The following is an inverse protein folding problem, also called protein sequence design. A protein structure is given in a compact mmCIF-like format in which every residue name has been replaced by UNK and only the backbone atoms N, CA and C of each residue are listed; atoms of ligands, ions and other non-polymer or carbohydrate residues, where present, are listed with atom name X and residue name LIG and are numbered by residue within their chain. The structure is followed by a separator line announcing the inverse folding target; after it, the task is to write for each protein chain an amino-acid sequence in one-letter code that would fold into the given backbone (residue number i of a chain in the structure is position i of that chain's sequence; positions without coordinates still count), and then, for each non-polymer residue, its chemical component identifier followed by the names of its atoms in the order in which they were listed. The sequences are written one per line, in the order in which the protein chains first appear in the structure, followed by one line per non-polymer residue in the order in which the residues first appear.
data_IF_288114939232
#
_entry.id   IF_288114939232
#
_cell.length_a   1.000
_cell.length_b   1.000
_cell.length_c   1.000
_cell.angle_alpha   90.00
_cell.angle_beta   90.00
_cell.angle_gamma   90.00
#
_symmetry.space_group_name_H-M   'P 1'
#
loop_
_entity.id
_entity.type
_entity.pdbx_description
1 polymer ?
#
# COMPACT_ATOMS: atom_id res chain seq x y z
N UNK A 1 11.53 -17.45 8.25
CA UNK A 1 10.57 -16.82 8.15
C UNK A 1 10.35 -16.02 7.05
N UNK A 2 9.49 -16.36 6.17
CA UNK A 2 9.11 -15.53 4.93
C UNK A 2 7.89 -14.61 5.13
N UNK A 3 7.90 -13.42 4.28
CA UNK A 3 7.30 -12.21 4.88
C UNK A 3 6.32 -12.67 3.84
N UNK A 4 4.71 -12.63 4.12
CA UNK A 4 3.50 -13.06 3.07
C UNK A 4 3.16 -11.84 2.44
N UNK A 5 2.41 -11.99 1.86
CA UNK A 5 1.27 -10.90 1.28
C UNK A 5 0.82 -10.04 2.45
N UNK A 6 -0.28 -11.23 2.57
CA UNK A 6 -1.22 -10.95 3.73
C UNK A 6 -0.36 -9.57 4.80
N UNK A 7 0.64 -10.13 5.72
CA UNK A 7 1.38 -9.53 6.38
C UNK A 7 1.68 -7.86 5.61
N UNK A 8 2.48 -8.15 4.80
CA UNK A 8 2.37 -6.70 4.02
C UNK A 8 0.83 -5.43 4.03
N UNK A 9 -0.30 -6.52 3.72
CA UNK A 9 -1.56 -5.50 3.17
C UNK A 9 -1.96 -4.98 4.85
N UNK A 10 -1.95 -6.16 6.00
CA UNK A 10 -2.06 -5.49 6.79
C UNK A 10 -1.15 -4.62 7.71
N UNK A 11 0.23 -4.41 7.51
CA UNK A 11 0.96 -3.13 7.79
C UNK A 11 0.83 -2.34 6.71
N UNK A 12 0.59 -2.46 5.52
CA UNK A 12 0.10 -0.78 4.98
C UNK A 12 -1.29 -0.67 5.28
N UNK A 13 -2.53 -1.10 5.95
CA UNK A 13 -3.77 -0.90 6.03
C UNK A 13 -3.37 0.13 6.99
N UNK A 14 -2.10 0.13 8.11
CA UNK A 14 -2.35 1.48 9.16
C UNK A 14 -1.71 2.78 8.39
N UNK A 15 -1.64 2.45 7.09
CA UNK A 15 -1.75 3.69 6.54
C UNK A 15 -2.78 4.25 6.23
N UNK A 16 -3.31 5.55 6.69
CA UNK A 16 -4.70 5.72 6.50
C UNK A 16 -3.99 7.67 5.29
N UNK A 17 -4.98 7.33 4.75
CA UNK A 17 -4.76 8.53 3.68
C UNK A 17 -5.90 10.03 4.01
N UNK A 18 -5.16 10.95 4.27
CA UNK A 18 -5.50 11.94 5.13
C UNK A 18 -6.55 12.72 4.78
N UNK A 19 -6.92 12.73 4.13
CA UNK A 19 -7.64 13.69 2.55
C UNK A 19 -9.18 12.33 2.43
N UNK A 20 -8.85 11.14 2.08
CA UNK A 20 -10.24 10.22 2.43
C UNK A 20 -10.69 9.48 3.76
N UNK A 21 -9.63 9.66 4.66
CA UNK A 21 -9.74 9.08 5.86
C UNK A 21 -9.72 7.53 5.98
N UNK A 22 -9.21 6.65 4.68
CA UNK A 22 -9.29 5.38 4.61
C UNK A 22 -7.81 4.78 4.38
N UNK A 23 -8.10 3.90 4.40
CA UNK A 23 -6.92 3.45 4.20
C UNK A 23 -6.36 3.05 2.61
N UNK A 24 -5.00 2.93 2.59
CA UNK A 24 -4.44 3.12 0.93
C UNK A 24 -4.88 1.69 0.53
N UNK A 25 -4.75 0.60 1.46
CA UNK A 25 -5.41 -0.80 1.00
C UNK A 25 -6.74 -0.79 0.36
N UNK A 26 -7.90 -0.04 0.92
CA UNK A 26 -9.03 -0.35 0.52
C UNK A 26 -9.19 0.47 0.01
N UNK A 27 -8.46 1.69 -0.62
CA UNK A 27 -8.50 2.86 -1.36
C UNK A 27 -7.80 2.06 -2.98
N UNK A 28 -7.07 0.96 -2.90
CA UNK A 28 -6.89 0.14 -4.04
C UNK A 28 -5.40 0.80 -4.32
N UNK A 29 -4.52 1.89 -3.84
CA UNK A 29 -3.55 2.20 -4.33
C UNK A 29 -2.53 1.41 -4.52
N UNK A 30 -2.48 0.50 -3.46
CA UNK A 30 -0.73 -0.69 -3.72
C UNK A 30 -1.60 -1.65 -4.83
N UNK A 31 -0.75 -1.61 -5.76
CA UNK A 31 -0.02 -1.93 -7.00
C UNK A 31 1.07 -2.94 -7.13
N UNK A 32 1.14 -3.48 -7.96
CA UNK A 32 2.24 -4.42 -8.36
C UNK A 32 3.08 -4.88 -6.92
N UNK A 33 2.64 -5.71 -5.81
CA UNK A 33 3.34 -6.02 -4.63
C UNK A 33 4.25 -7.11 -4.73
N UNK A 34 5.45 -6.82 -4.84
CA UNK A 34 6.49 -8.15 -5.13
C UNK A 34 7.29 -8.00 -3.70
N UNK A 35 7.28 -9.60 -3.55
CA UNK A 35 7.94 -9.94 -2.11
C UNK A 35 9.22 -10.50 -2.70
N UNK A 36 10.93 -10.54 -2.74
CA UNK A 36 11.82 -10.97 -2.64
C UNK A 36 13.07 -11.07 -1.58
N UNK A 37 13.01 -12.13 -1.60
CA UNK A 37 14.02 -12.12 -0.34
C UNK A 37 13.93 -11.49 0.99
N UNK A 38 13.12 -10.95 1.34
CA UNK A 38 12.66 -10.35 2.49
C UNK A 38 12.60 -8.68 1.84
N UNK A 39 12.86 -8.38 0.86
CA UNK A 39 12.61 -7.31 0.14
C UNK A 39 11.08 -6.96 -0.57
N UNK A 40 10.64 -5.67 -0.10
CA UNK A 40 9.18 -5.78 -0.09
C UNK A 40 9.14 -4.13 -1.44
N UNK A 41 8.49 -4.66 -2.42
CA UNK A 41 8.30 -3.65 -3.54
C UNK A 41 6.63 -3.51 -3.67
N UNK A 42 6.44 -2.49 -4.18
CA UNK A 42 4.70 -1.61 -4.37
C UNK A 42 5.14 -0.48 -5.33
N UNK A 43 4.05 -0.06 -6.19
CA UNK A 43 3.71 0.95 -6.42
C UNK A 43 2.28 1.28 -5.85
N UNK A 44 2.38 2.43 -5.51
CA UNK A 44 1.27 3.46 -4.67
C UNK A 44 0.96 4.64 -6.07
N UNK A 45 -0.33 4.17 -6.42
CA UNK A 45 -1.25 5.14 -7.26
C UNK A 45 -1.77 5.75 -6.44
N UNK A 46 -1.50 7.14 -6.06
CA UNK A 46 -1.71 8.40 -5.06
C UNK A 46 -3.14 8.82 -6.25
N UNK A 47 -4.43 8.67 -6.13
CA UNK A 47 -5.49 9.01 -6.85
C UNK A 47 -6.02 10.49 -6.68
N UNK A 48 -4.87 11.74 -6.43
CA UNK A 48 -5.01 13.10 -6.45
C UNK A 48 -4.31 13.72 -8.05
N UNK A 49 -5.39 13.57 -8.64
CA UNK A 49 -4.87 14.39 -10.24
C UNK A 49 -4.53 15.66 -9.72
N UNK A 50 -3.98 16.26 -8.78
CA UNK A 50 -3.91 17.46 -8.08
C UNK A 50 -3.49 17.79 -6.82
N UNK A 51 -2.11 18.11 -6.96
CA UNK A 51 -1.30 19.18 -5.95
C UNK A 51 -0.80 20.21 -7.22
N UNK A 52 -1.19 21.46 -7.56
CA UNK A 52 -0.49 22.53 -7.92
C UNK A 52 1.06 22.55 -7.42
#
# INVERSE_FOLDING_TARGET
MAVTKEQVLAALRAVQDPDLRRDIVTLGFVKGLEIAGGSVRFKVELTTPACP
#
